data_IF_765961528447
#
_entry.id   IF_765961528447
#
_cell.length_a   1.000
_cell.length_b   1.000
_cell.length_c   1.000
_cell.angle_alpha   90.00
_cell.angle_beta   90.00
_cell.angle_gamma   90.00
#
_symmetry.space_group_name_H-M   'P 1'
#
loop_
_entity.id
_entity.type
_entity.pdbx_description
1 polymer ?
#
# COMPACT_ATOMS: atom_id res chain seq x y z
N UNK A 1 48.52 21.80 -15.34
CA UNK A 1 47.20 21.23 -16.26
C UNK A 1 46.34 20.82 -14.97
N UNK A 2 45.09 21.19 -15.08
CA UNK A 2 44.02 21.37 -14.52
C UNK A 2 43.43 21.01 -13.32
N UNK A 3 43.39 22.18 -12.52
CA UNK A 3 42.52 22.16 -11.26
C UNK A 3 41.14 21.16 -11.58
N UNK A 4 41.06 20.28 -10.10
CA UNK A 4 39.19 19.96 -10.34
C UNK A 4 38.82 20.36 -9.15
N UNK A 5 38.02 21.85 -9.20
CA UNK A 5 36.69 22.03 -8.43
C UNK A 5 35.74 21.13 -8.75
N UNK A 6 35.74 20.48 -7.69
CA UNK A 6 34.24 20.06 -6.88
C UNK A 6 33.47 21.29 -6.51
N UNK A 7 32.73 21.87 -7.20
CA UNK A 7 31.52 22.12 -6.83
C UNK A 7 29.97 21.58 -6.83
N UNK A 8 29.78 21.32 -5.89
CA UNK A 8 28.64 20.63 -5.17
C UNK A 8 28.11 21.84 -4.78
N UNK A 9 27.14 22.60 -5.90
CA UNK A 9 26.25 23.94 -5.25
C UNK A 9 25.17 23.02 -4.61
N UNK A 10 24.67 23.60 -3.50
CA UNK A 10 23.14 23.52 -2.87
C UNK A 10 22.38 21.92 -2.89
N UNK A 11 22.65 21.47 -1.49
CA UNK A 11 21.54 20.58 -1.37
C UNK A 11 20.65 21.45 -0.65
N UNK A 12 20.35 21.94 -1.56
CA UNK A 12 19.02 22.50 -0.67
C UNK A 12 17.91 21.86 0.13
N UNK A 13 18.41 21.46 1.52
CA UNK A 13 17.50 20.48 2.32
C UNK A 13 16.06 21.27 2.74
N UNK A 14 15.11 20.52 2.36
CA UNK A 14 13.60 20.85 2.08
C UNK A 14 13.47 20.10 3.33
N UNK A 15 13.85 20.58 4.10
CA UNK A 15 12.92 20.03 5.74
C UNK A 15 11.81 20.94 5.47
N UNK A 16 10.02 19.59 5.31
CA UNK A 16 9.39 20.16 5.04
C UNK A 16 8.84 19.43 6.75
N UNK A 17 9.69 20.95 7.76
CA UNK A 17 9.17 20.76 9.13
C UNK A 17 7.52 20.94 8.78
N UNK A 18 6.52 19.90 9.28
CA UNK A 18 4.87 20.48 9.59
C UNK A 18 5.16 21.22 10.48
N UNK A 19 5.28 22.64 10.42
CA UNK A 19 4.50 23.25 11.77
C UNK A 19 3.81 24.32 11.13
N UNK A 20 2.61 23.54 10.93
CA UNK A 20 1.01 24.13 10.70
C UNK A 20 0.66 24.42 11.69
N UNK A 21 1.20 24.36 13.13
CA UNK A 21 0.36 24.78 14.60
C UNK A 21 0.29 26.48 14.39
N UNK A 22 1.19 27.01 13.52
CA UNK A 22 1.71 28.68 14.14
C UNK A 22 1.61 29.40 13.27
N UNK A 23 1.32 29.31 12.20
CA UNK A 23 0.98 30.90 11.13
C UNK A 23 -0.44 30.81 10.01
N UNK A 24 -1.44 30.07 10.74
CA UNK A 24 -2.96 30.27 10.29
C UNK A 24 -3.48 30.92 11.92
N UNK A 25 -4.53 32.20 11.85
CA UNK A 25 -5.27 32.36 12.91
C UNK A 25 -6.75 31.51 12.30
N UNK A 26 -6.94 30.55 13.58
CA UNK A 26 -8.16 29.84 13.27
C UNK A 26 -8.58 29.14 12.05
N UNK A 27 -7.77 28.09 11.06
CA UNK A 27 -8.18 27.15 10.32
C UNK A 27 -8.59 25.74 11.44
N UNK A 28 -10.21 25.60 10.97
CA UNK A 28 -10.36 24.82 11.50
C UNK A 28 -9.69 23.07 10.99
N UNK A 29 -9.01 22.62 11.65
CA UNK A 29 -7.94 21.09 11.12
C UNK A 29 -9.18 20.48 11.38
N UNK A 30 -9.32 19.68 10.51
CA UNK A 30 -10.11 18.54 10.54
C UNK A 30 -9.07 17.24 10.69
N UNK A 31 -9.55 16.41 11.73
CA UNK A 31 -8.87 15.46 11.85
C UNK A 31 -9.98 13.71 11.92
N UNK A 32 -9.65 12.89 11.25
CA UNK A 32 -10.38 12.14 11.53
C UNK A 32 -9.85 10.53 11.80
N UNK A 33 -9.98 9.58 12.87
CA UNK A 33 -10.04 8.00 12.94
C UNK A 33 -10.80 7.05 12.40
N UNK A 34 -10.35 6.34 11.95
CA UNK A 34 -10.87 5.03 10.79
C UNK A 34 -10.04 4.12 10.96
N UNK A 35 -10.59 2.95 10.48
CA UNK A 35 -10.46 1.52 10.42
C UNK A 35 -11.21 0.45 10.72
N UNK A 36 -10.75 -0.89 10.53
CA UNK A 36 -11.36 -1.63 10.43
C UNK A 36 -10.56 -3.06 10.96
N UNK A 37 -11.39 -3.76 11.39
CA UNK A 37 -11.20 -5.63 11.50
C UNK A 37 -11.20 -6.35 10.84
N UNK A 38 -10.25 -6.87 9.98
CA UNK A 38 -10.63 -7.69 9.21
C UNK A 38 -10.11 -9.53 9.46
N UNK A 39 -10.79 -10.00 10.25
CA UNK A 39 -10.34 -11.78 9.56
C UNK A 39 -11.26 -12.81 8.82
N UNK A 40 -10.47 -13.46 8.19
CA UNK A 40 -10.95 -14.76 7.01
C UNK A 40 -11.17 -15.99 8.05
N UNK A 41 -11.79 -16.06 7.30
CA UNK A 41 -12.06 -17.84 8.23
C UNK A 41 -12.42 -18.85 6.46
N UNK A 42 -11.41 -20.02 6.61
CA UNK A 42 -11.09 -20.63 5.10
C UNK A 42 -10.66 -21.85 5.78
N UNK A 43 -11.26 -22.81 4.84
CA UNK A 43 -11.19 -24.03 4.70
C UNK A 43 -10.56 -24.21 3.36
N UNK A 44 -9.60 -25.06 3.75
CA UNK A 44 -8.61 -25.52 2.24
C UNK A 44 -8.50 -27.24 2.63
N UNK A 45 -8.82 -27.43 0.76
CA UNK A 45 -8.11 -29.43 0.91
C UNK A 45 -7.44 -29.06 -0.32
N UNK A 46 -6.48 -30.21 -0.43
CA UNK A 46 -5.18 -30.23 -1.48
C UNK A 46 -5.29 -31.25 -2.07
N UNK A 47 -6.16 -32.41 -1.19
CA UNK A 47 -6.57 -33.82 -1.33
C UNK A 47 -5.86 -34.82 -0.63
N UNK A 48 -4.41 -34.36 0.14
CA UNK A 48 -3.72 -34.75 0.83
C UNK A 48 -4.08 -34.71 2.56
N UNK A 49 -4.11 -33.32 2.53
CA UNK A 49 -4.40 -32.70 4.28
C UNK A 49 -5.60 -31.25 3.67
N UNK A 50 -6.22 -31.89 4.62
CA UNK A 50 -7.32 -30.34 5.10
C UNK A 50 -7.34 -30.13 6.31
N UNK A 51 -7.73 -28.79 6.39
CA UNK A 51 -8.26 -27.63 7.21
C UNK A 51 -8.57 -26.47 7.36
N UNK A 52 -9.11 -25.76 8.69
CA UNK A 52 -9.82 -25.16 9.12
C UNK A 52 -9.14 -23.89 9.36
N UNK A 53 -8.94 -22.52 9.16
CA UNK A 53 -7.50 -21.58 9.07
C UNK A 53 -8.62 -20.34 9.41
N UNK A 54 -8.29 -19.69 10.24
CA UNK A 54 -8.66 -18.40 10.93
C UNK A 54 -7.67 -17.60 10.61
N UNK A 55 -7.52 -16.37 10.93
CA UNK A 55 -6.61 -15.39 10.74
C UNK A 55 -6.51 -13.65 9.76
N UNK A 56 -5.49 -13.00 9.97
CA UNK A 56 -5.84 -11.70 9.30
C UNK A 56 -6.23 -11.73 7.72
N UNK A 57 -6.99 -10.90 7.11
CA UNK A 57 -7.16 -10.92 5.60
C UNK A 57 -6.32 -9.67 5.07
N UNK A 58 -5.13 -10.58 4.44
CA UNK A 58 -3.67 -9.24 3.65
C UNK A 58 -4.40 -8.79 2.55
N UNK A 59 -5.49 -9.22 1.79
CA UNK A 59 -5.69 -8.37 0.82
C UNK A 59 -6.63 -6.85 1.10
N UNK A 60 -7.12 -7.22 2.86
CA UNK A 60 -7.91 -5.91 2.93
C UNK A 60 -7.51 -5.76 4.74
N UNK A 61 -6.27 -5.66 5.58
CA UNK A 61 -5.92 -6.04 6.44
C UNK A 61 -6.67 -4.99 8.02
N UNK A 62 -6.50 -5.83 8.87
CA UNK A 62 -7.09 -4.88 9.75
C UNK A 62 -5.93 -3.95 10.11
N UNK A 63 -6.61 -2.78 10.59
CA UNK A 63 -5.63 -1.35 10.50
C UNK A 63 -6.41 -0.61 11.13
N UNK A 64 -5.62 0.79 10.99
CA UNK A 64 -6.48 1.76 11.41
C UNK A 64 -5.67 3.14 10.82
N UNK A 65 -6.15 4.11 10.65
CA UNK A 65 -6.20 5.32 10.09
C UNK A 65 -6.27 6.52 10.32
N UNK A 66 -5.73 7.49 10.73
CA UNK A 66 -5.45 9.23 11.02
C UNK A 66 -4.79 9.62 10.00
N UNK A 67 -6.07 10.57 9.62
CA UNK A 67 -5.99 11.88 7.97
C UNK A 67 -6.30 13.00 8.93
N UNK A 68 -5.46 14.23 8.76
CA UNK A 68 -5.86 15.23 8.54
C UNK A 68 -6.02 16.11 7.58
N UNK A 69 -6.72 17.22 7.07
CA UNK A 69 -6.38 18.36 5.86
C UNK A 69 -7.12 19.25 6.45
N UNK A 70 -6.51 20.84 5.46
CA UNK A 70 -6.85 22.11 5.74
C UNK A 70 -6.68 22.90 4.46
N UNK A 71 -7.84 23.62 4.48
CA UNK A 71 -8.39 25.02 3.47
C UNK A 71 -6.98 25.95 3.74
N UNK A 72 -5.85 26.07 2.36
CA UNK A 72 -5.04 27.43 2.60
C UNK A 72 -5.37 28.31 1.06
N UNK A 73 -6.74 29.07 0.84
CA UNK A 73 -7.27 29.30 -0.27
C UNK A 73 -7.62 28.36 -1.13
N UNK A 74 -6.51 28.39 -2.19
CA UNK A 74 -6.54 27.26 -3.23
C UNK A 74 -5.68 26.28 -2.59
N UNK A 75 -4.83 26.02 -1.98
CA UNK A 75 -4.29 24.41 -1.78
C UNK A 75 -5.34 23.85 -0.49
N UNK A 76 -5.41 22.62 -0.58
CA UNK A 76 -5.98 22.26 0.50
C UNK A 76 -4.23 21.04 0.87
N UNK A 77 -4.21 21.37 2.06
CA UNK A 77 -2.94 20.52 2.56
C UNK A 77 -3.31 19.39 3.43
N UNK A 78 -2.82 18.61 3.78
CA UNK A 78 -3.28 17.11 4.45
C UNK A 78 -2.15 16.11 4.46
N UNK A 79 -2.58 14.70 5.47
CA UNK A 79 -1.69 13.61 5.79
C UNK A 79 -2.82 12.52 5.52
N UNK A 80 -1.84 11.77 5.64
CA UNK A 80 -2.53 10.40 6.29
C UNK A 80 -1.35 9.32 6.45
N UNK A 81 -1.71 8.97 7.86
CA UNK A 81 -1.19 8.00 8.82
C UNK A 81 -2.36 6.66 8.51
N UNK A 82 -1.66 5.67 7.97
CA UNK A 82 -2.31 4.17 8.02
C UNK A 82 -1.37 3.53 8.78
N UNK A 83 -1.37 2.68 9.82
CA UNK A 83 -1.04 1.22 9.97
C UNK A 83 -1.52 -0.15 10.39
N UNK A 84 -0.90 -0.83 9.93
CA UNK A 84 -0.95 -2.20 9.36
C UNK A 84 -1.25 -3.45 10.96
N UNK A 85 -2.15 -4.03 11.19
CA UNK A 85 -1.77 -5.06 12.40
C UNK A 85 -2.62 -6.38 12.36
N UNK A 86 -1.94 -7.17 11.21
CA UNK A 86 -2.08 -8.67 11.03
C UNK A 86 -1.66 -9.27 11.83
N UNK A 87 -2.52 -10.61 12.72
CA UNK A 87 -2.32 -11.62 13.30
C UNK A 87 -3.05 -12.91 12.29
N UNK A 88 -1.58 -14.13 12.01
CA UNK A 88 -1.68 -14.78 11.36
C UNK A 88 -2.51 -14.44 9.89
N UNK A 89 -1.48 -13.92 9.13
CA UNK A 89 -1.87 -13.38 8.01
C UNK A 89 -2.48 -14.71 6.96
N UNK A 90 -3.18 -14.02 5.98
CA UNK A 90 -4.19 -15.07 4.99
C UNK A 90 -3.01 -15.34 4.01
N UNK A 91 -1.79 -14.68 3.58
CA UNK A 91 -0.91 -14.81 2.49
C UNK A 91 0.04 -15.69 3.43
N UNK A 92 0.36 -15.68 4.11
CA UNK A 92 1.63 -16.78 4.97
C UNK A 92 1.12 -17.78 5.58
N UNK A 93 -0.36 -17.99 5.42
CA UNK A 93 -0.80 -19.53 6.19
C UNK A 93 -0.21 -20.38 5.52
N UNK A 94 -0.32 -21.83 5.75
CA UNK A 94 -0.08 -23.16 5.29
C UNK A 94 -1.35 -24.32 5.31
N UNK A 95 -1.42 -24.92 4.61
CA UNK A 95 -2.74 -25.99 5.05
C UNK A 95 -2.35 -26.82 6.24
N UNK A 96 -1.06 -27.17 6.43
CA UNK A 96 -0.40 -28.09 7.49
C UNK A 96 -0.43 -27.29 8.74
N UNK A 97 -0.57 -25.87 8.95
CA UNK A 97 -0.99 -25.17 9.84
C UNK A 97 -1.20 -25.61 11.26
N UNK A 98 -0.64 -25.64 12.32
CA UNK A 98 -0.64 -26.62 13.70
C UNK A 98 -0.81 -25.35 14.87
N UNK A 99 -0.96 -24.54 14.46
CA UNK A 99 -0.84 -23.45 15.45
C UNK A 99 -1.46 -21.90 15.38
N UNK A 100 -1.10 -20.77 15.73
CA UNK A 100 -1.62 -19.70 15.28
C UNK A 100 -0.86 -18.58 14.01
N UNK A 101 0.36 -19.62 13.91
CA UNK A 101 1.05 -18.47 12.71
C UNK A 101 1.97 -17.56 13.58
N UNK A 102 1.89 -16.32 12.49
CA UNK A 102 3.41 -15.87 12.68
C UNK A 102 2.94 -14.89 13.86
N UNK A 103 3.56 -14.22 14.64
CA UNK A 103 3.19 -13.54 16.04
C UNK A 103 3.15 -11.70 15.14
N UNK A 104 1.54 -11.34 15.71
CA UNK A 104 1.10 -9.95 15.51
C UNK A 104 2.33 -9.12 14.82
N UNK A 105 2.48 -8.41 13.58
CA UNK A 105 3.44 -7.36 12.90
C UNK A 105 2.31 -5.83 13.02
N UNK A 106 2.84 -4.86 13.26
CA UNK A 106 2.78 -3.81 13.13
C UNK A 106 3.75 -2.83 12.11
N UNK A 107 2.75 -2.67 10.92
CA UNK A 107 3.49 -2.10 10.00
C UNK A 107 3.12 -0.49 9.15
N UNK A 108 3.93 0.06 8.93
CA UNK A 108 3.38 1.54 8.02
C UNK A 108 2.75 0.69 6.44
N UNK A 109 1.32 1.41 7.02
CA UNK A 109 1.11 1.30 4.93
C UNK A 109 1.04 2.74 3.82
N UNK A 110 0.51 3.62 5.40
CA UNK A 110 0.65 4.51 4.13
C UNK A 110 0.98 6.42 5.75
N UNK A 111 2.04 6.53 4.79
CA UNK A 111 2.70 7.74 5.87
C UNK A 111 3.33 8.59 4.72
N UNK A 112 2.30 9.56 4.55
CA UNK A 112 2.31 10.64 3.45
C UNK A 112 1.86 12.04 3.72
N UNK A 113 2.16 12.87 3.36
CA UNK A 113 1.61 14.19 3.51
C UNK A 113 1.36 14.42 1.87
N UNK A 114 0.22 15.30 1.91
CA UNK A 114 0.00 15.99 0.23
C UNK A 114 -0.30 17.56 0.45
N UNK A 115 -0.27 17.89 -0.95
CA UNK A 115 -0.88 19.16 -1.23
C UNK A 115 -2.11 19.10 -2.95
N UNK A 116 -3.14 19.39 -2.91
CA UNK A 116 -3.89 19.59 -3.65
C UNK A 116 -4.19 20.76 -4.25
N UNK A 117 -4.34 21.02 -5.37
CA UNK A 117 -4.46 22.51 -5.86
C UNK A 117 -5.47 22.41 -7.74
N UNK A 118 -5.56 22.99 -8.05
CA UNK A 118 -6.71 22.90 -9.04
C UNK A 118 -5.62 22.69 -10.25
N UNK A 119 -4.76 22.33 -10.04
CA UNK A 119 -3.23 22.29 -10.78
C UNK A 119 -3.09 20.46 -10.66
N UNK A 120 -3.62 19.67 -9.78
CA UNK A 120 -3.16 18.48 -9.56
C UNK A 120 -2.50 18.34 -7.61
N UNK A 121 -2.38 17.37 -7.74
CA UNK A 121 -1.90 16.56 -6.11
C UNK A 121 -0.90 16.51 -6.10
N UNK A 122 0.12 16.66 -5.45
CA UNK A 122 1.28 15.99 -5.26
C UNK A 122 1.43 15.37 -3.43
N UNK A 123 1.64 14.52 -3.76
CA UNK A 123 1.96 13.08 -2.68
C UNK A 123 3.52 12.88 -2.21
N UNK A 124 3.90 13.15 -1.16
CA UNK A 124 5.47 12.87 -0.57
C UNK A 124 5.16 11.93 0.90
N UNK A 125 5.82 10.62 0.41
CA UNK A 125 6.21 9.83 1.99
C UNK A 125 5.80 8.55 1.03
N UNK A 126 5.54 7.38 1.65
CA UNK A 126 4.97 6.22 1.91
C UNK A 126 3.89 6.15 1.34
N UNK A 127 3.45 5.42 0.57
CA UNK A 127 2.31 4.90 -0.18
C UNK A 127 1.78 4.68 -1.53
N UNK A 128 1.30 4.44 -2.50
CA UNK A 128 1.11 4.17 -3.81
C UNK A 128 1.64 4.74 -4.99
N UNK A 129 2.20 4.04 -5.87
CA UNK A 129 2.79 4.50 -6.93
C UNK A 129 1.83 5.10 -7.87
N UNK A 130 2.38 5.31 -8.64
CA UNK A 130 0.98 5.76 -9.91
C UNK A 130 0.26 4.87 -11.04
N UNK A 131 0.87 3.52 -10.67
CA UNK A 131 0.63 2.64 -11.44
C UNK A 131 -0.08 1.50 -10.91
N UNK A 132 -0.06 2.02 -9.32
CA UNK A 132 -0.58 1.02 -8.18
C UNK A 132 -2.28 0.92 -8.92
N UNK A 133 -2.77 -0.30 -8.82
CA UNK A 133 -4.19 -0.89 -9.25
C UNK A 133 -4.68 -0.40 -10.30
N UNK A 134 -3.49 -0.41 -11.75
CA UNK A 134 -4.07 -0.23 -13.30
C UNK A 134 -3.96 -2.02 -13.78
N UNK A 135 -3.91 -2.90 -13.16
CA UNK A 135 -3.67 -3.94 -13.15
C UNK A 135 -4.49 -4.84 -12.74
N UNK A 136 -5.10 -4.70 -11.57
CA UNK A 136 -6.48 -5.16 -10.77
C UNK A 136 -7.64 -5.26 -11.11
N UNK A 137 -8.45 -5.73 -12.48
CA UNK A 137 -9.45 -5.48 -12.60
C UNK A 137 -10.01 -6.43 -12.19
N UNK A 138 -11.45 -6.74 -11.14
CA UNK A 138 -12.02 -7.57 -10.31
C UNK A 138 -13.54 -7.19 -10.52
N UNK A 139 -13.88 -8.17 -11.29
CA UNK A 139 -15.25 -8.11 -11.57
C UNK A 139 -16.37 -8.84 -10.59
N UNK A 140 -16.00 -9.73 -10.02
CA UNK A 140 -16.52 -10.76 -9.15
C UNK A 140 -17.48 -10.44 -8.13
N UNK A 141 -17.14 -9.13 -7.69
CA UNK A 141 -17.99 -8.65 -6.53
C UNK A 141 -17.28 -9.15 -5.21
N UNK A 142 -16.66 -9.94 -5.32
CA UNK A 142 -16.15 -10.29 -3.80
C UNK A 142 -14.90 -9.78 -3.57
N UNK A 143 -14.28 -8.61 -3.97
CA UNK A 143 -12.92 -7.81 -3.99
C UNK A 143 -12.42 -8.23 -2.22
N UNK A 144 -13.46 -8.20 -1.10
CA UNK A 144 -12.60 -8.08 0.04
C UNK A 144 -11.98 -9.26 0.29
N UNK A 145 -12.82 -10.90 0.10
CA UNK A 145 -12.66 -11.96 0.23
C UNK A 145 -11.65 -12.55 -0.89
N UNK A 146 -11.95 -12.27 -2.04
CA UNK A 146 -10.78 -12.47 -3.18
C UNK A 146 -10.94 -11.48 -4.16
N UNK A 147 -9.58 -10.92 -4.69
CA UNK A 147 -9.41 -10.22 -5.08
C UNK A 147 -8.43 -10.43 -6.50
N UNK A 148 -8.31 -9.75 -7.55
CA UNK A 148 -7.29 -10.12 -8.33
C UNK A 148 -6.01 -10.49 -7.67
N UNK A 149 -5.61 -10.06 -6.97
CA UNK A 149 -4.29 -10.92 -6.16
C UNK A 149 -4.70 -11.75 -5.27
N UNK A 150 -4.73 -12.86 -5.95
CA UNK A 150 -4.93 -14.44 -5.13
C UNK A 150 -3.83 -14.76 -4.00
N UNK A 151 -2.67 -13.99 -4.09
CA UNK A 151 -1.43 -14.10 -3.21
C UNK A 151 -1.91 -13.55 -1.68
N UNK A 152 -2.42 -12.52 -1.30
CA UNK A 152 -2.61 -12.23 -0.31
C UNK A 152 -3.61 -13.18 0.45
N UNK A 153 -4.72 -14.08 -0.44
CA UNK A 153 -5.40 -14.75 0.23
C UNK A 153 -4.89 -16.33 0.69
N UNK A 154 -3.97 -16.91 -0.40
CA UNK A 154 -3.47 -18.12 -0.14
C UNK A 154 -2.58 -18.20 -0.51
N UNK A 155 -0.97 -17.34 -0.35
CA UNK A 155 0.13 -17.37 -1.32
C UNK A 155 0.53 -18.50 -0.71
N UNK A 156 0.98 -18.83 -0.03
CA UNK A 156 1.73 -19.99 0.90
C UNK A 156 0.91 -21.38 0.54
N UNK A 157 -0.25 -21.63 0.10
CA UNK A 157 -0.84 -22.71 -0.20
C UNK A 157 0.02 -23.62 -1.16
N UNK A 158 0.48 -24.87 -1.14
CA UNK A 158 0.99 -24.92 -1.86
C UNK A 158 0.76 -26.23 -2.97
N UNK A 159 0.84 -26.48 -4.39
CA UNK A 159 0.24 -27.60 -5.16
C UNK A 159 0.93 -28.50 -4.77
N UNK A 160 0.49 -29.80 -5.10
CA UNK A 160 0.19 -31.07 -4.76
C UNK A 160 0.93 -31.45 -6.02
N UNK A 161 1.97 -32.41 -5.47
CA UNK A 161 2.81 -33.40 -7.05
C UNK A 161 1.99 -34.29 -6.69
N UNK A 162 2.16 -35.41 -7.82
CA UNK A 162 1.74 -36.75 -8.41
C UNK A 162 1.76 -37.53 -7.19
N UNK A 163 3.09 -37.73 -6.55
CA UNK A 163 3.63 -38.42 -5.09
C UNK A 163 2.96 -38.08 -3.67
N UNK A 164 1.75 -36.68 -3.89
CA UNK A 164 1.76 -36.83 -2.57
C UNK A 164 2.47 -35.63 -1.80
N UNK A 165 3.94 -35.15 -2.35
CA UNK A 165 4.72 -34.10 -1.93
C UNK A 165 4.54 -32.98 -2.31
N UNK A 166 4.79 -32.01 -1.48
CA UNK A 166 4.72 -30.57 -1.55
C UNK A 166 5.60 -30.11 -3.35
N UNK A 167 4.86 -29.39 -3.72
CA UNK A 167 5.36 -28.69 -4.87
C UNK A 167 5.40 -27.39 -4.85
N UNK A 168 5.30 -26.39 -5.70
CA UNK A 168 5.58 -24.67 -5.97
C UNK A 168 4.09 -23.91 -4.70
N UNK A 169 4.47 -23.09 -4.47
CA UNK A 169 3.18 -22.31 -3.64
C UNK A 169 2.67 -21.60 -4.58
N UNK A 170 1.42 -21.18 -4.93
CA UNK A 170 0.50 -20.19 -5.50
C UNK A 170 1.27 -19.00 -5.57
N UNK A 171 1.93 -18.32 -4.38
CA UNK A 171 3.51 -17.05 -4.65
C UNK A 171 4.04 -17.59 -5.78
N UNK A 172 4.58 -18.61 -5.72
CA UNK A 172 5.76 -18.67 -6.88
C UNK A 172 5.50 -19.29 -8.32
N UNK A 173 3.57 -19.16 -8.31
CA UNK A 173 3.31 -19.90 -9.93
C UNK A 173 2.66 -18.60 -10.32
N UNK A 174 2.72 -17.47 -9.57
CA UNK A 174 1.09 -16.39 -10.13
C UNK A 174 2.14 -14.65 -9.79
N UNK A 175 1.68 -14.18 -10.57
CA UNK A 175 2.01 -12.21 -10.38
C UNK A 175 0.67 -11.56 -10.48
N UNK A 176 0.19 -10.68 -10.02
CA UNK A 176 -1.00 -9.76 -9.80
C UNK A 176 -0.29 -8.51 -10.93
N UNK A 177 1.22 -8.48 -11.54
CA UNK A 177 1.53 -7.63 -12.61
C UNK A 177 0.94 -5.89 -11.97
N UNK A 178 1.01 -5.93 -11.19
CA UNK A 178 0.32 -4.07 -10.54
C UNK A 178 1.67 -3.66 -10.12
N UNK A 179 1.48 -2.19 -10.28
CA UNK A 179 2.25 -1.57 -9.81
C UNK A 179 2.70 -1.07 -8.73
N UNK A 180 3.62 -0.05 -7.98
CA UNK A 180 4.75 -0.45 -7.03
C UNK A 180 3.39 0.21 -6.32
N UNK A 181 3.50 -0.81 -4.96
CA UNK A 181 2.37 -0.17 -3.66
C UNK A 181 3.39 0.01 -3.07
N UNK A 182 3.25 0.91 -1.92
CA UNK A 182 3.56 1.02 -0.66
C UNK A 182 5.12 1.95 -0.44
N UNK A 183 5.22 2.62 -1.63
CA UNK A 183 7.34 3.08 -1.12
C UNK A 183 7.25 4.38 -1.01
N UNK A 184 8.17 4.57 -0.28
CA UNK A 184 8.83 6.34 -0.10
C UNK A 184 8.65 6.46 -1.24
N UNK A 185 8.18 7.75 -1.93
CA UNK A 185 7.94 8.25 -3.63
C UNK A 185 7.77 10.06 -3.30
N UNK A 186 7.82 10.55 -4.59
CA UNK A 186 7.00 11.42 -4.74
C UNK A 186 5.97 11.09 -6.13
N UNK A 187 4.73 11.26 -5.74
CA UNK A 187 3.56 11.26 -6.83
C UNK A 187 2.93 12.41 -7.19
N UNK A 188 2.72 12.78 -8.47
CA UNK A 188 2.08 13.40 -8.94
C UNK A 188 0.77 12.93 -9.32
N UNK A 189 -0.76 13.43 -9.42
CA UNK A 189 -1.61 13.56 -9.80
C UNK A 189 -2.16 14.75 -10.92
N UNK A 190 -2.59 14.86 -12.25
CA UNK A 190 -2.98 16.07 -12.80
C UNK A 190 -4.17 15.83 -12.41
N UNK A 191 -4.98 16.80 -12.68
CA UNK A 191 -6.46 17.40 -12.54
C UNK A 191 -7.29 16.21 -14.11
N UNK A 192 -8.49 16.12 -14.26
CA UNK A 192 -9.17 15.04 -14.90
C UNK A 192 -10.10 16.31 -16.00
N UNK A 193 -8.90 16.05 -17.38
CA UNK A 193 -9.90 17.15 -18.27
C UNK A 193 -9.38 16.49 -19.38
N UNK A 194 -11.41 16.41 -19.42
CA UNK A 194 -12.08 16.14 -20.34
C UNK A 194 -12.13 14.48 -20.40
N UNK A 195 -11.93 14.15 -19.38
CA UNK A 195 -12.39 12.47 -19.13
C UNK A 195 -11.28 11.67 -18.97
N UNK A 196 -9.69 12.41 -19.39
CA UNK A 196 -8.31 12.30 -19.35
C UNK A 196 -7.69 12.18 -17.99
N UNK A 197 -6.81 12.12 -17.48
CA UNK A 197 -6.00 11.84 -16.44
C UNK A 197 -4.37 11.53 -16.11
N UNK A 198 -3.43 11.93 -15.61
CA UNK A 198 -2.41 11.23 -15.70
C UNK A 198 -1.60 11.67 -14.21
N UNK A 199 -1.13 10.48 -13.72
CA UNK A 199 -0.27 10.16 -12.55
C UNK A 199 1.07 9.60 -13.03
N UNK A 200 1.93 9.93 -12.07
CA UNK A 200 3.17 9.96 -12.15
C UNK A 200 4.01 9.49 -10.90
N UNK A 201 4.84 9.09 -10.64
CA UNK A 201 5.67 8.77 -9.41
C UNK A 201 7.00 8.26 -9.69
N UNK A 202 7.77 8.89 -8.88
CA UNK A 202 9.10 8.71 -8.42
C UNK A 202 9.60 8.20 -6.98
N UNK A 203 10.21 6.83 -6.98
CA UNK A 203 10.72 6.13 -5.61
C UNK A 203 12.21 5.61 -5.30
N UNK A 204 12.28 5.68 -4.32
CA UNK A 204 13.93 5.12 -4.38
C UNK A 204 14.15 4.03 -4.95
N UNK A 205 15.65 3.67 -5.74
CA UNK A 205 16.00 2.64 -6.38
C UNK A 205 15.86 3.37 -7.62
N UNK A 206 15.72 4.78 -8.06
CA UNK A 206 15.83 5.05 -9.80
C UNK A 206 14.35 4.43 -10.66
N UNK A 207 13.62 3.91 -9.86
CA UNK A 207 12.14 3.71 -10.41
C UNK A 207 10.92 4.82 -10.24
N UNK A 208 10.42 4.79 -11.86
CA UNK A 208 9.55 5.92 -11.78
C UNK A 208 8.14 5.40 -12.49
N UNK A 209 7.27 5.19 -12.14
CA UNK A 209 5.83 5.05 -13.00
C UNK A 209 4.98 6.12 -13.70
N UNK A 210 4.35 6.01 -14.93
CA UNK A 210 3.21 6.32 -15.08
C UNK A 210 1.97 5.85 -15.42
N UNK A 211 0.73 6.53 -15.29
CA UNK A 211 -0.50 6.08 -15.29
C UNK A 211 -1.88 7.33 -16.47
#
# INVERSE_FOLDING_TARGET
MKNKYVRLSTIGLAALLILAAGICPAGAFEAKVSGQVNHLFMYADDGTEENFLIGDNDNSSTRFRFTGEENFGMVKAGFTMEMEMESNTSSSMTIDQQDDGATTSLKERILEGYFNTPYGKISIGQGDGAANGTSEVDLSGTTVINYSDTLATAGSFSFRTSGGGTGPTVSETRNNFDGLSRNDRIRYDSPTIAGFFLSTSMTNGEAWEIA
#
